data_IF_055231221903
#
_entry.id   IF_055231221903
#
_cell.length_a   1.000
_cell.length_b   1.000
_cell.length_c   1.000
_cell.angle_alpha   90.00
_cell.angle_beta   90.00
_cell.angle_gamma   90.00
#
_symmetry.space_group_name_H-M   'P 1'
#
loop_
_entity.id
_entity.type
_entity.pdbx_description
1 polymer ?
#
# COMPACT_ATOMS: atom_id res chain seq x y z
N UNK A 1 6.23 17.99 14.50
CA UNK A 1 5.62 16.27 14.07
C UNK A 1 6.84 15.81 13.34
N UNK A 2 6.97 14.53 14.11
CA UNK A 2 7.84 13.70 13.97
C UNK A 2 7.64 12.68 12.36
N UNK A 3 8.64 12.65 11.34
CA UNK A 3 8.43 11.98 10.52
C UNK A 3 9.82 10.78 10.26
N UNK A 4 8.84 9.28 9.89
CA UNK A 4 9.47 8.01 9.86
C UNK A 4 9.69 7.36 8.05
N UNK A 5 10.39 7.40 7.41
CA UNK A 5 10.89 6.98 6.24
C UNK A 5 11.39 5.77 6.50
N UNK A 6 10.70 4.32 5.92
CA UNK A 6 11.56 2.89 6.05
C UNK A 6 11.99 2.30 4.40
N UNK A 7 12.94 2.06 4.74
CA UNK A 7 13.95 2.07 3.46
C UNK A 7 14.51 0.74 3.69
N UNK A 8 14.87 0.26 1.87
CA UNK A 8 16.01 -1.19 1.95
C UNK A 8 17.48 -0.68 2.19
N UNK A 9 17.93 -1.45 2.53
CA UNK A 9 19.42 -0.77 2.38
C UNK A 9 19.99 -2.05 1.57
N UNK A 10 19.62 -3.31 1.01
CA UNK A 10 19.97 -4.10 0.36
C UNK A 10 19.14 -3.91 -1.24
N UNK A 11 19.40 -5.58 -1.65
CA UNK A 11 18.29 -5.71 -3.00
C UNK A 11 17.50 -6.58 -2.73
N UNK A 12 15.89 -5.67 -1.83
CA UNK A 12 14.78 -6.73 -1.31
C UNK A 12 15.14 -7.36 -0.51
N UNK A 13 13.73 -7.96 -0.15
CA UNK A 13 12.99 -8.84 0.75
C UNK A 13 13.90 -8.83 2.65
N UNK A 14 14.19 -7.43 2.79
CA UNK A 14 15.25 -7.50 3.95
C UNK A 14 13.79 -7.28 5.27
N UNK A 15 12.45 -7.86 4.71
CA UNK A 15 11.47 -7.86 5.73
C UNK A 15 11.19 -6.54 6.24
N UNK A 16 11.02 -5.44 5.35
CA UNK A 16 10.54 -4.28 5.34
C UNK A 16 8.97 -4.23 6.18
N UNK A 17 8.27 -4.66 5.53
CA UNK A 17 7.10 -4.61 5.77
C UNK A 17 6.62 -5.30 7.18
N UNK A 18 7.36 -6.09 8.02
CA UNK A 18 7.55 -6.18 9.26
C UNK A 18 7.52 -5.10 10.26
N UNK A 19 8.38 -4.23 9.63
CA UNK A 19 8.66 -2.65 10.61
C UNK A 19 7.77 -1.68 10.33
N UNK A 20 7.42 -1.72 9.04
CA UNK A 20 6.21 -0.84 8.41
C UNK A 20 4.99 -0.88 8.68
N UNK A 21 4.57 -2.38 9.36
CA UNK A 21 3.77 -3.16 9.99
C UNK A 21 3.60 -2.71 11.66
N UNK A 22 4.66 -2.66 12.10
CA UNK A 22 5.01 -2.20 13.88
C UNK A 22 4.66 -1.27 13.73
N UNK A 23 5.62 0.11 12.79
CA UNK A 23 5.98 2.09 12.97
C UNK A 23 4.18 2.32 12.71
N UNK A 24 3.35 1.66 11.48
CA UNK A 24 2.02 1.79 11.11
C UNK A 24 0.90 1.61 12.19
N UNK A 25 0.97 1.52 13.31
CA UNK A 25 0.67 1.53 14.50
C UNK A 25 -0.21 2.77 15.19
N UNK A 26 1.23 3.40 15.11
CA UNK A 26 1.54 4.44 15.42
C UNK A 26 0.97 5.93 15.00
N UNK A 27 1.33 5.60 13.49
CA UNK A 27 0.94 6.47 12.58
C UNK A 27 -0.40 7.09 12.17
N UNK A 28 -0.19 8.41 12.30
CA UNK A 28 -1.65 9.02 11.57
C UNK A 28 -1.83 8.28 10.46
N UNK A 29 -0.68 9.05 9.66
CA UNK A 29 -0.61 8.28 8.03
C UNK A 29 0.68 7.60 7.64
N UNK A 30 -0.26 7.07 6.95
CA UNK A 30 0.91 5.65 5.91
C UNK A 30 0.95 6.16 4.51
N UNK A 31 2.54 6.48 3.90
CA UNK A 31 2.77 7.19 2.37
C UNK A 31 3.22 6.09 2.17
N UNK A 32 3.07 5.43 0.99
CA UNK A 32 3.86 4.38 -0.60
C UNK A 32 4.18 5.51 -1.16
N UNK A 33 5.36 5.79 -1.76
CA UNK A 33 6.63 7.50 -1.95
C UNK A 33 6.64 6.90 -3.65
N UNK A 34 6.71 5.47 -3.96
CA UNK A 34 7.04 4.86 -4.79
C UNK A 34 6.95 3.25 -5.66
N UNK A 35 7.21 3.29 -6.77
CA UNK A 35 6.99 1.59 -6.93
C UNK A 35 5.87 1.45 -7.51
N UNK A 36 5.19 0.22 -7.48
CA UNK A 36 3.91 -0.38 -8.15
C UNK A 36 3.62 -1.61 -7.55
N UNK A 37 2.43 -2.27 -8.09
CA UNK A 37 2.10 -3.45 -7.29
C UNK A 37 2.83 -4.62 -7.83
N UNK A 38 4.40 -4.60 -7.87
CA UNK A 38 5.56 -5.80 -8.08
C UNK A 38 6.04 -5.80 -6.59
N UNK A 39 5.67 -5.01 -5.61
CA UNK A 39 6.28 -5.32 -4.07
C UNK A 39 5.01 -6.04 -3.70
N UNK A 40 5.18 -7.02 -2.82
CA UNK A 40 4.09 -7.91 -1.63
C UNK A 40 4.74 -7.55 -0.21
N UNK A 41 3.61 -7.23 0.80
CA UNK A 41 3.78 -7.35 2.10
C UNK A 41 3.04 -7.98 2.69
N UNK A 42 2.89 -8.51 3.87
CA UNK A 42 2.23 -9.31 4.50
C UNK A 42 2.08 -9.28 5.66
N UNK A 43 0.41 -8.58 6.37
CA UNK A 43 0.14 -7.87 7.66
C UNK A 43 -0.23 -9.20 8.32
N UNK A 44 -0.24 -9.34 9.79
CA UNK A 44 -1.06 -10.17 10.48
C UNK A 44 -1.86 -9.27 11.61
N UNK A 45 -2.95 -9.13 11.89
CA UNK A 45 -3.52 -8.27 12.80
C UNK A 45 -4.87 -8.76 13.51
N UNK A 46 -4.82 -8.85 14.42
CA UNK A 46 -5.78 -9.66 15.58
C UNK A 46 -6.03 -11.03 14.65
N UNK A 47 -4.67 -12.01 14.00
CA UNK A 47 -5.09 -13.34 13.86
C UNK A 47 -5.54 -13.39 12.34
N UNK A 48 -5.75 -12.33 11.53
CA UNK A 48 -6.31 -11.83 10.28
C UNK A 48 -4.55 -11.67 9.49
N UNK A 49 -4.62 -12.34 8.13
CA UNK A 49 -3.70 -12.01 7.60
C UNK A 49 -4.22 -11.19 6.13
N UNK A 50 -3.72 -9.84 6.10
CA UNK A 50 -3.90 -9.39 5.28
C UNK A 50 -2.46 -9.70 3.97
N UNK A 51 -2.62 -9.58 2.83
CA UNK A 51 -1.91 -9.45 2.09
C UNK A 51 -1.79 -8.30 0.73
N UNK A 52 -1.13 -7.42 1.13
CA UNK A 52 -1.14 -6.01 0.22
C UNK A 52 -0.12 -6.51 -0.35
N UNK A 53 -0.25 -5.53 -2.19
CA UNK A 53 0.69 -5.14 -3.20
C UNK A 53 0.25 -3.78 -3.42
N UNK A 54 -0.01 -2.68 -3.99
CA UNK A 54 -0.28 -1.63 -4.00
C UNK A 54 -0.47 -0.34 -2.80
N UNK A 55 -1.69 -1.02 -1.78
CA UNK A 55 -2.34 -0.51 -0.64
C UNK A 55 -1.30 -0.10 0.09
N UNK A 56 -1.34 0.66 1.07
CA UNK A 56 -0.25 1.05 2.18
C UNK A 56 -0.50 0.48 3.25
N UNK A 57 0.35 -0.35 4.29
CA UNK A 57 -0.43 -1.02 5.40
C UNK A 57 -1.51 -0.31 6.27
N UNK A 58 -1.64 0.94 6.35
CA UNK A 58 -2.50 1.73 7.10
C UNK A 58 -3.58 1.40 6.47
N UNK A 59 -4.50 1.01 5.83
CA UNK A 59 -5.31 0.70 5.15
C UNK A 59 -5.95 -0.52 6.02
N UNK A 60 -5.45 -0.87 6.49
CA UNK A 60 -5.91 -2.15 7.56
C UNK A 60 -6.17 -1.71 8.88
N UNK A 61 -5.53 -0.44 9.16
CA UNK A 61 -5.72 0.48 10.66
C UNK A 61 -6.97 1.46 10.51
N UNK A 62 -8.09 0.99 11.81
CA UNK A 62 -8.70 2.11 11.95
C UNK A 62 -7.93 3.74 11.91
N UNK A 63 -8.16 4.47 11.57
CA UNK A 63 -7.68 5.98 11.77
C UNK A 63 -6.88 6.05 10.97
N UNK A 64 -6.19 5.31 10.62
CA UNK A 64 -4.64 5.47 9.65
C UNK A 64 -5.09 6.13 8.36
N UNK A 65 -4.97 7.53 8.04
CA UNK A 65 -4.87 7.79 6.38
C UNK A 65 -3.34 6.94 5.99
N UNK A 66 -3.80 6.42 4.51
CA UNK A 66 -3.30 5.81 3.59
C UNK A 66 -3.00 6.51 2.57
N UNK A 67 -1.87 6.76 1.68
CA UNK A 67 -1.86 7.70 0.70
C UNK A 67 -0.76 6.90 -0.53
N UNK A 68 -0.75 6.98 -1.78
CA UNK A 68 -0.52 6.53 -2.83
C UNK A 68 0.28 8.08 -3.56
N UNK A 69 1.27 8.21 -3.29
CA UNK A 69 2.03 9.19 -3.56
C UNK A 69 2.31 9.44 -5.10
N UNK A 70 2.92 10.50 -5.92
CA UNK A 70 3.06 10.84 -7.28
C UNK A 70 4.23 9.55 -7.51
N UNK A 71 5.10 9.42 -6.59
CA UNK A 71 6.20 8.50 -7.47
C UNK A 71 5.64 6.79 -7.68
N UNK A 72 4.61 7.33 -7.23
CA UNK A 72 3.70 5.10 -7.94
C UNK A 72 3.28 5.03 -8.80
N UNK A 73 3.34 4.10 -9.51
CA UNK A 73 2.66 3.61 -11.13
C UNK A 73 1.70 2.59 -10.21
N UNK A 74 0.36 3.08 -11.17
CA UNK A 74 -0.71 2.38 -10.46
C UNK A 74 -1.60 1.73 -11.42
N UNK A 75 -1.34 0.65 -11.73
CA UNK A 75 -2.35 -0.20 -11.97
C UNK A 75 -3.81 -0.16 -11.59
N UNK A 76 -4.97 0.47 -12.16
CA UNK A 76 -5.79 0.65 -11.72
C UNK A 76 -6.98 -0.45 -11.56
N UNK A 77 -6.75 -1.67 -12.58
CA UNK A 77 -7.26 -3.15 -12.48
C UNK A 77 -6.49 -4.09 -11.13
N UNK A 78 -5.25 -3.77 -11.12
CA UNK A 78 -4.74 -3.96 -9.89
C UNK A 78 -5.06 -3.66 -8.05
N UNK A 79 -5.52 -2.40 -8.68
CA UNK A 79 -5.87 -1.64 -7.27
C UNK A 79 -7.06 -2.09 -6.70
N UNK A 80 -7.92 -1.82 -8.15
CA UNK A 80 -9.73 -2.35 -7.58
C UNK A 80 -9.71 -3.74 -7.53
N UNK A 81 -8.98 -4.90 -8.04
CA UNK A 81 -8.97 -6.25 -7.48
C UNK A 81 -8.36 -6.62 -6.07
N UNK A 82 -7.35 -5.59 -5.50
CA UNK A 82 -7.14 -5.31 -3.92
C UNK A 82 -7.98 -4.69 -3.43
N UNK A 83 -8.71 -3.75 -3.52
CA UNK A 83 -9.49 -3.28 -2.49
C UNK A 83 -10.69 -4.40 -2.79
N UNK A 84 -11.45 -5.13 -3.89
CA UNK A 84 -12.28 -5.98 -3.58
C UNK A 84 -11.92 -7.00 -2.59
N UNK A 85 -10.38 -7.44 -2.91
CA UNK A 85 -10.21 -8.95 -1.71
C UNK A 85 -10.02 -7.99 -0.40
N UNK A 86 -9.65 -7.35 -0.08
CA UNK A 86 -9.60 -6.17 0.92
C UNK A 86 -11.30 -6.69 1.78
N UNK A 87 -12.31 -6.00 0.59
CA UNK A 87 -13.78 -6.16 1.44
C UNK A 87 -13.93 -7.27 1.61
N UNK A 88 -13.84 -8.53 0.62
CA UNK A 88 -14.32 -9.69 1.50
C UNK A 88 -13.56 -10.31 3.06
N UNK A 89 -12.30 -9.55 3.44
CA UNK A 89 -12.16 -9.12 4.64
C UNK A 89 -12.48 -8.43 5.73
N UNK A 90 -13.52 -7.77 5.47
CA UNK A 90 -14.22 -6.87 6.20
C UNK A 90 -13.19 -5.44 6.05
N UNK A 91 -12.31 -4.99 5.60
CA UNK A 91 -12.00 -3.63 5.79
C UNK A 91 -13.07 -3.05 4.00
N UNK A 92 -13.00 -1.37 4.56
CA UNK A 92 -13.77 -0.77 3.84
C UNK A 92 -12.55 0.24 3.23
N UNK A 93 -12.89 0.57 1.69
CA UNK A 93 -11.90 1.29 1.46
C UNK A 93 -12.59 2.55 0.64
N UNK A 94 -12.72 3.54 1.57
CA UNK A 94 -13.32 5.25 0.89
C UNK A 94 -12.50 5.87 0.37
N UNK A 95 -12.51 7.24 -0.04
CA UNK A 95 -11.86 8.29 -0.42
C UNK A 95 -11.34 9.08 1.12
N UNK A 96 -12.05 8.83 2.25
CA UNK A 96 -11.92 9.34 3.22
C UNK A 96 -10.46 8.69 4.34
N UNK A 97 -10.10 7.29 3.77
CA UNK A 97 -9.35 6.53 4.24
C UNK A 97 -8.05 6.49 3.72
N UNK A 98 -8.22 6.66 2.14
CA UNK A 98 -7.35 6.12 0.99
C UNK A 98 -7.65 7.83 -0.30
N UNK A 99 -6.11 8.31 0.37
CA UNK A 99 -5.90 9.64 -1.06
C UNK A 99 -4.70 8.53 -2.28
N UNK A 100 -5.53 9.53 -2.82
CA UNK A 100 -4.37 8.96 -4.62
C UNK A 100 -4.11 10.35 -5.04
N UNK A 101 -2.49 10.39 -5.21
CA UNK A 101 -2.22 11.42 -6.23
C UNK A 101 -2.72 11.68 -7.28
N UNK A 102 -3.09 12.79 -7.66
CA UNK A 102 -3.62 13.19 -9.00
C UNK A 102 -2.52 13.21 -10.15
N UNK A 103 -1.45 13.17 -9.80
CA UNK A 103 -0.72 12.95 -10.89
C UNK A 103 0.19 11.72 -11.19
N UNK A 104 0.16 10.73 -10.36
CA UNK A 104 0.08 9.59 -10.36
C UNK A 104 0.41 8.20 -11.25
N UNK A 105 1.01 8.07 -11.91
CA UNK A 105 1.29 7.44 -13.67
C UNK A 105 0.37 6.35 -13.42
N UNK A 106 -0.36 5.90 -14.51
CA UNK A 106 -0.78 4.45 -14.71
C UNK A 106 0.09 3.69 -15.72
N UNK A 107 -0.27 2.16 -15.00
CA UNK A 107 -0.02 1.51 -15.93
C UNK A 107 -1.23 0.64 -16.42
N UNK A 108 -1.59 0.85 -17.94
CA UNK A 108 -1.79 0.77 -18.82
C UNK A 108 -1.86 -1.20 -19.81
N UNK A 109 -3.27 -1.60 -20.21
CA UNK A 109 -2.91 -3.05 -20.66
C UNK A 109 -1.59 -3.10 -21.83
N UNK A 110 -1.30 -1.75 -22.22
CA UNK A 110 -0.33 -1.89 -23.15
C UNK A 110 1.12 -1.55 -22.66
N UNK A 111 1.23 -1.35 -21.22
CA UNK A 111 2.59 -1.84 -20.75
C UNK A 111 2.94 -3.40 -20.72
N UNK A 112 1.88 -3.96 -19.51
CA UNK A 112 2.13 -5.15 -19.38
C UNK A 112 2.57 -5.88 -20.42
N UNK A 113 1.59 -5.58 -22.12
CA UNK A 113 1.94 -6.53 -23.20
C UNK A 113 3.37 -6.68 -23.75
N UNK A 114 4.30 -5.14 -23.21
CA UNK A 114 5.47 -4.64 -23.41
C UNK A 114 6.63 -5.34 -23.06
N UNK A 115 6.21 -5.56 -21.42
CA UNK A 115 7.36 -6.46 -20.47
C UNK A 115 7.59 -8.02 -20.56
#
# INVERSE_FOLDING_TARGET
MANVAVVGSQWGDEGKGKIVDWLSERADVVVRFQGGHNAGHTLVIDGVTYKLSLLPSGIVRAGTLSVLGNGVVIDPWALTSEIDKLATQGVIVTPENLRIAENATLILPVHQMLD
#
